data_IF_574528068081
#
_entry.id   IF_574528068081
#
_cell.length_a   1.000
_cell.length_b   1.000
_cell.length_c   1.000
_cell.angle_alpha   90.00
_cell.angle_beta   90.00
_cell.angle_gamma   90.00
#
_symmetry.space_group_name_H-M   'P 1'
#
loop_
_entity.id
_entity.type
_entity.pdbx_description
1 polymer ?
#
# COMPACT_ATOMS: atom_id res chain seq x y z
N UNK A 1 -16.16 4.27 -11.70
CA UNK A 1 -15.15 5.18 -10.56
C UNK A 1 -15.40 4.80 -10.05
N UNK A 2 -16.39 3.31 -9.57
CA UNK A 2 -16.66 2.80 -7.87
C UNK A 2 -15.54 1.98 -7.36
N UNK A 3 -14.70 1.39 -8.64
CA UNK A 3 -14.05 0.51 -7.99
C UNK A 3 -12.35 1.14 -7.02
N UNK A 4 -12.00 2.38 -7.66
CA UNK A 4 -10.52 3.08 -6.67
C UNK A 4 -10.91 3.49 -5.53
N UNK A 5 -12.33 3.91 -5.16
CA UNK A 5 -12.65 4.75 -3.86
C UNK A 5 -12.96 3.17 -2.90
N UNK A 6 -13.49 2.20 -3.35
CA UNK A 6 -14.23 0.85 -2.65
C UNK A 6 -12.85 0.26 -2.44
N UNK A 7 -11.92 0.38 -3.32
CA UNK A 7 -10.57 -0.64 -2.76
C UNK A 7 -9.67 0.30 -1.80
N UNK A 8 -9.43 1.68 -2.21
CA UNK A 8 -8.83 2.47 -1.16
C UNK A 8 -9.21 2.01 0.03
N UNK A 9 -10.99 1.80 0.38
CA UNK A 9 -11.55 1.97 1.76
C UNK A 9 -11.29 0.92 1.83
N UNK A 10 -12.02 -0.36 1.79
CA UNK A 10 -11.36 -1.44 2.03
C UNK A 10 -9.62 -1.48 2.59
N UNK A 11 -9.00 -0.76 1.82
CA UNK A 11 -7.35 -0.85 2.54
C UNK A 11 -7.56 0.04 3.89
N UNK A 12 -8.34 1.01 3.77
CA UNK A 12 -8.44 2.17 5.05
C UNK A 12 -8.39 1.20 6.23
N UNK A 13 -9.71 0.40 5.47
CA UNK A 13 -10.46 -0.06 7.03
C UNK A 13 -9.21 -0.70 7.75
N UNK A 14 -7.64 -1.72 7.02
CA UNK A 14 -7.61 -2.65 7.39
C UNK A 14 -6.58 -1.85 8.45
N UNK A 15 -6.31 -0.71 8.01
CA UNK A 15 -5.13 0.12 8.55
C UNK A 15 -5.08 1.03 8.78
N UNK A 16 -6.40 1.66 9.24
CA UNK A 16 -6.98 2.66 10.10
C UNK A 16 -6.21 3.01 11.21
N UNK A 17 -5.72 2.71 11.85
CA UNK A 17 -4.39 2.97 13.46
C UNK A 17 -2.66 2.79 12.65
N UNK A 18 -2.54 2.22 11.63
CA UNK A 18 -1.53 2.35 11.52
C UNK A 18 -0.78 3.51 10.70
N UNK A 19 -0.09 4.38 10.83
CA UNK A 19 -0.03 5.52 10.12
C UNK A 19 1.04 5.11 9.19
N UNK A 20 1.17 5.91 7.34
CA UNK A 20 1.48 5.30 6.15
C UNK A 20 2.59 5.27 6.32
N UNK A 21 3.67 5.56 7.30
CA UNK A 21 4.77 5.69 7.34
C UNK A 21 4.98 4.18 7.86
N UNK A 22 4.61 3.73 8.52
CA UNK A 22 5.12 2.47 9.53
C UNK A 22 4.22 1.20 8.84
N UNK A 23 3.60 1.33 7.35
CA UNK A 23 2.89 0.33 7.08
C UNK A 23 3.84 -0.91 6.20
N UNK A 24 4.49 -1.82 6.45
CA UNK A 24 5.22 -2.76 5.62
C UNK A 24 4.66 -3.22 4.34
N UNK A 25 5.85 -3.94 3.61
CA UNK A 25 5.61 -4.42 2.30
C UNK A 25 5.25 -5.58 2.56
N UNK A 26 5.43 -6.53 3.66
CA UNK A 26 4.98 -8.00 4.34
C UNK A 26 3.26 -7.69 5.22
N UNK A 27 3.31 -6.62 5.57
CA UNK A 27 1.82 -6.38 6.38
C UNK A 27 0.70 -5.77 4.73
N UNK A 28 1.34 -5.24 3.17
CA UNK A 28 0.56 -5.43 2.34
C UNK A 28 0.53 -6.72 1.87
N UNK A 29 1.33 -7.40 1.95
CA UNK A 29 1.78 -8.49 1.34
C UNK A 29 0.73 -9.99 1.35
N UNK A 30 0.47 -10.06 3.08
CA UNK A 30 -0.40 -10.80 4.09
C UNK A 30 -1.60 -10.25 3.68
N UNK A 31 -2.18 -9.01 3.67
CA UNK A 31 -3.40 -8.30 3.33
C UNK A 31 -3.81 -9.17 1.97
N UNK A 32 -2.90 -8.82 0.91
CA UNK A 32 -3.13 -8.96 -0.16
C UNK A 32 -3.78 -10.49 -0.63
N UNK A 33 -3.28 -11.47 0.35
CA UNK A 33 -2.88 -12.96 -0.03
C UNK A 33 -4.41 -13.35 1.35
N UNK A 34 -4.83 -12.57 2.41
CA UNK A 34 -5.84 -12.59 3.00
C UNK A 34 -7.37 -12.13 1.99
N UNK A 35 -7.01 -11.65 1.11
CA UNK A 35 -8.40 -11.50 0.40
C UNK A 35 -8.75 -13.03 -0.68
N UNK A 36 -9.85 -13.00 -0.14
CA UNK A 36 -10.20 -14.50 -1.57
C UNK A 36 -10.73 -13.79 -2.84
N UNK A 37 -9.99 -13.49 -3.38
CA UNK A 37 -10.26 -12.73 -4.81
C UNK A 37 -9.67 -13.49 -6.15
N UNK A 38 -9.90 -13.22 -7.03
CA UNK A 38 -9.25 -13.73 -8.45
C UNK A 38 -7.87 -13.00 -8.03
N UNK A 39 -6.92 -13.97 -8.91
CA UNK A 39 -5.42 -13.35 -8.88
C UNK A 39 -5.36 -11.80 -9.63
N UNK A 40 -6.65 -11.62 -10.89
CA UNK A 40 -6.42 -10.56 -11.64
C UNK A 40 -6.84 -9.66 -10.65
N UNK A 41 -7.70 -9.50 -9.35
CA UNK A 41 -7.82 -8.70 -8.36
C UNK A 41 -6.93 -8.26 -7.57
N UNK A 42 -6.26 -9.40 -7.37
CA UNK A 42 -5.20 -9.00 -6.16
C UNK A 42 -4.58 -8.40 -6.78
N UNK A 43 -3.75 -8.46 -7.90
CA UNK A 43 -2.63 -7.51 -8.80
C UNK A 43 -3.65 -6.04 -8.97
N UNK A 44 -4.76 -6.14 -9.36
CA UNK A 44 -5.16 -4.83 -9.39
C UNK A 44 -5.25 -3.79 -7.98
N UNK A 45 -5.90 -4.64 -6.75
CA UNK A 45 -5.11 -3.91 -5.53
C UNK A 45 -3.48 -3.27 -5.55
N UNK A 46 -3.24 -4.55 -5.29
CA UNK A 46 -1.38 -3.87 -5.76
C UNK A 46 -0.97 -3.11 -6.71
N UNK A 47 -1.83 -2.44 -7.54
CA UNK A 47 -1.17 -1.64 -8.36
C UNK A 47 -1.97 -0.27 -7.95
N UNK A 48 -3.22 -0.22 -7.53
CA UNK A 48 -4.02 0.92 -6.79
C UNK A 48 -3.00 1.36 -5.24
N UNK A 49 -2.71 0.62 -4.49
CA UNK A 49 -2.28 0.56 -3.31
C UNK A 49 -0.86 1.34 -3.90
N UNK A 50 -0.38 0.36 -4.70
CA UNK A 50 1.78 1.14 -5.52
C UNK A 50 0.77 2.97 -5.18
N UNK A 51 0.32 3.33 -6.76
CA UNK A 51 -0.11 4.53 -6.59
C UNK A 51 -0.80 5.34 -5.41
N UNK A 52 -1.10 4.57 -4.33
CA UNK A 52 -1.37 5.44 -3.53
C UNK A 52 -0.54 5.95 -2.67
N UNK A 53 0.68 4.86 -2.56
CA UNK A 53 1.66 4.99 -1.61
C UNK A 53 3.03 6.37 -2.17
N UNK A 54 2.68 6.32 -4.21
CA UNK A 54 3.73 6.88 -4.65
C UNK A 54 2.96 8.13 -4.00
N UNK A 55 1.94 8.55 -4.13
CA UNK A 55 0.99 9.68 -4.14
C UNK A 55 1.85 10.22 -2.58
N UNK A 56 2.04 9.28 -1.53
CA UNK A 56 1.90 9.43 -0.33
C UNK A 56 3.71 9.89 0.28
N UNK A 57 4.82 9.45 -1.00
CA UNK A 57 5.60 9.36 -1.01
C UNK A 57 6.00 11.55 -1.02
N UNK A 58 5.54 11.52 -2.66
CA UNK A 58 4.96 12.49 -3.32
C UNK A 58 4.90 13.98 -2.36
N UNK A 59 4.20 13.29 -1.37
CA UNK A 59 3.63 14.23 -0.05
C UNK A 59 4.08 14.58 1.17
N UNK A 60 5.80 13.21 1.09
CA UNK A 60 6.88 13.41 2.42
C UNK A 60 5.56 12.65 3.58
N UNK A 61 4.33 12.05 3.38
CA UNK A 61 3.88 10.95 4.50
C UNK A 61 4.52 10.28 4.63
N UNK A 62 5.49 9.64 4.25
CA UNK A 62 6.35 8.10 3.82
C UNK A 62 7.28 8.23 3.09
N UNK A 63 8.75 7.65 3.83
CA UNK A 63 9.41 7.75 2.85
C UNK A 63 9.80 7.15 2.00
N UNK A 64 9.51 6.00 1.33
CA UNK A 64 9.37 4.58 0.39
C UNK A 64 7.97 4.95 0.27
N UNK A 65 7.92 4.09 -0.80
CA UNK A 65 6.83 3.16 -1.14
C UNK A 65 7.32 1.45 -0.98
N UNK A 66 6.09 0.63 0.05
CA UNK A 66 6.29 -0.48 0.15
C UNK A 66 6.22 -1.62 -0.57
N UNK A 67 5.40 -0.88 -1.79
CA UNK A 67 4.64 -1.87 -2.55
C UNK A 67 5.54 -2.64 -3.81
N UNK A 68 6.62 -1.47 -4.31
CA UNK A 68 7.87 -1.67 -4.74
C UNK A 68 8.62 -2.68 -4.45
N UNK A 69 9.27 -3.35 -3.47
CA UNK A 69 9.85 -3.76 -2.41
C UNK A 69 10.85 -2.55 -2.16
N UNK A 70 11.65 -3.68 -1.00
CA UNK A 70 12.73 -2.61 -0.62
C UNK A 70 13.88 -1.63 -1.79
N UNK A 71 13.72 -0.13 -1.28
CA UNK A 71 14.88 0.42 -1.55
C UNK A 71 14.96 1.23 0.26
N UNK A 72 16.17 0.51 0.35
CA UNK A 72 16.98 0.94 1.82
C UNK A 72 17.38 2.28 1.14
N UNK A 73 17.23 3.46 1.63
CA UNK A 73 17.68 4.57 1.72
C UNK A 73 18.14 5.18 2.75
N UNK A 74 19.40 4.69 3.59
CA UNK A 74 19.85 4.97 4.74
C UNK A 74 20.19 6.54 4.09
N UNK A 75 19.98 7.35 4.50
CA UNK A 75 20.02 9.07 4.56
C UNK A 75 20.78 8.70 6.64
N UNK A 76 22.20 8.55 6.48
CA UNK A 76 23.12 8.59 7.32
C UNK A 76 23.22 10.51 7.20
N UNK A 77 23.08 10.98 8.31
CA UNK A 77 23.13 12.89 8.81
C UNK A 77 24.23 12.55 9.44
#
# INVERSE_FOLDING_TARGET
MDDLRSHLTTFGKRFDGDPVGTITSTQIDDWLRSLNVSIFTRNHYRRLIMLAFNFAVQRGYTNSNPVLGRFVVSRAV
#
